data_IF_225142402505
#
_entry.id   IF_225142402505
#
_cell.length_a   1.000
_cell.length_b   1.000
_cell.length_c   1.000
_cell.angle_alpha   90.00
_cell.angle_beta   90.00
_cell.angle_gamma   90.00
#
_symmetry.space_group_name_H-M   'P 1'
#
loop_
_entity.id
_entity.type
_entity.pdbx_description
1 polymer ?
#
# COMPACT_ATOMS: atom_id res chain seq x y z
N UNK A 1 -57.49 -42.92 -15.32
CA UNK A 1 -56.95 -41.53 -14.98
C UNK A 1 -56.49 -40.75 -13.93
N UNK A 2 -55.14 -41.06 -14.79
CA UNK A 2 -54.00 -40.87 -13.19
C UNK A 2 -53.45 -39.44 -14.19
N UNK A 3 -53.68 -38.44 -13.71
CA UNK A 3 -53.04 -37.04 -13.90
C UNK A 3 -51.71 -36.76 -13.71
N UNK A 4 -51.18 -36.74 -14.86
CA UNK A 4 -49.78 -36.33 -14.53
C UNK A 4 -49.55 -35.02 -13.74
N UNK A 5 -48.52 -35.01 -12.70
CA UNK A 5 -47.79 -33.97 -12.63
C UNK A 5 -46.45 -34.32 -12.38
N UNK A 6 -45.76 -33.64 -13.61
CA UNK A 6 -44.00 -33.78 -13.42
C UNK A 6 -44.04 -32.42 -14.57
N UNK A 7 -43.64 -31.43 -13.86
CA UNK A 7 -42.47 -30.64 -14.63
C UNK A 7 -42.78 -29.55 -13.74
N UNK A 8 -41.22 -29.42 -12.82
CA UNK A 8 -41.32 -27.91 -12.04
C UNK A 8 -40.05 -28.21 -11.91
N UNK A 9 -38.95 -28.05 -12.83
CA UNK A 9 -37.53 -28.12 -12.38
C UNK A 9 -37.15 -26.87 -13.16
N UNK A 10 -36.48 -26.40 -11.89
CA UNK A 10 -35.20 -25.07 -12.31
C UNK A 10 -35.93 -23.79 -11.39
N UNK A 11 -35.97 -23.78 -10.55
CA UNK A 11 -35.82 -22.62 -9.34
C UNK A 11 -34.31 -22.74 -8.82
N UNK A 12 -32.96 -22.26 -9.63
CA UNK A 12 -31.92 -22.21 -8.60
C UNK A 12 -31.67 -21.34 -8.16
N UNK A 13 -32.74 -20.50 -7.31
CA UNK A 13 -32.30 -19.70 -6.28
C UNK A 13 -31.40 -19.73 -5.49
N UNK A 14 -30.18 -19.58 -5.80
CA UNK A 14 -29.25 -19.09 -4.84
C UNK A 14 -27.88 -17.98 -5.91
N UNK A 15 -28.00 -16.99 -5.41
CA UNK A 15 -28.09 -16.00 -4.52
C UNK A 15 -27.99 -14.40 -4.95
N UNK A 16 -28.85 -13.59 -4.68
CA UNK A 16 -28.73 -12.06 -4.71
C UNK A 16 -27.46 -11.37 -3.75
N UNK A 17 -26.96 -10.55 -4.61
CA UNK A 17 -25.47 -9.36 -4.01
C UNK A 17 -24.09 -9.78 -4.03
N UNK A 18 -23.99 -8.94 -5.46
CA UNK A 18 -22.44 -8.70 -5.92
C UNK A 18 -22.95 -7.04 -5.81
N UNK A 19 -23.11 -6.12 -4.66
CA UNK A 19 -23.07 -4.76 -6.06
C UNK A 19 -22.01 -4.62 -7.09
N UNK A 20 -22.07 -4.05 -8.26
CA UNK A 20 -21.61 -4.47 -9.31
C UNK A 20 -20.13 -4.19 -8.95
N UNK A 21 -19.40 -5.42 -8.69
CA UNK A 21 -17.55 -5.24 -8.87
C UNK A 21 -17.23 -4.81 -10.23
N UNK A 22 -16.92 -3.75 -10.45
CA UNK A 22 -16.26 -2.75 -11.00
C UNK A 22 -15.05 -3.71 -10.83
N UNK A 23 -14.37 -4.71 -11.12
CA UNK A 23 -12.88 -5.29 -11.07
C UNK A 23 -11.60 -4.17 -11.70
N UNK A 24 -12.30 -3.56 -12.97
CA UNK A 24 -11.13 -2.15 -13.15
C UNK A 24 -10.91 -1.75 -12.37
N UNK A 25 -11.81 -0.92 -12.03
CA UNK A 25 -11.73 0.43 -10.88
C UNK A 25 -11.31 -0.53 -9.40
N UNK A 26 -11.41 -1.52 -9.24
CA UNK A 26 -10.60 -2.15 -8.04
C UNK A 26 -9.32 -2.55 -8.21
N UNK A 27 -9.16 -3.34 -9.41
CA UNK A 27 -7.65 -3.66 -9.60
C UNK A 27 -6.27 -2.45 -10.15
N UNK A 28 -7.44 -1.13 -9.97
CA UNK A 28 -6.64 0.12 -10.57
C UNK A 28 -6.33 0.60 -8.72
N UNK A 29 -7.38 0.78 -8.30
CA UNK A 29 -7.32 1.31 -6.79
C UNK A 29 -6.41 0.53 -6.04
N UNK A 30 -6.36 -1.22 -6.03
CA UNK A 30 -5.99 -1.61 -5.59
C UNK A 30 -3.88 -1.32 -5.90
N UNK A 31 -3.41 -1.56 -7.17
CA UNK A 31 -2.37 -0.95 -7.90
C UNK A 31 -1.78 0.19 -6.81
N UNK A 32 -2.80 1.35 -7.07
CA UNK A 32 -2.29 2.19 -6.91
C UNK A 32 -1.94 3.07 -5.50
N UNK A 33 -3.16 1.95 -4.40
CA UNK A 33 -2.64 1.91 -3.08
C UNK A 33 -1.26 1.11 -2.45
N UNK A 34 -0.36 -0.03 -3.60
CA UNK A 34 0.14 -0.31 -3.27
C UNK A 34 1.54 0.39 -3.88
N UNK A 35 1.64 0.79 -4.87
CA UNK A 35 2.45 1.57 -5.65
C UNK A 35 2.75 3.03 -4.93
N UNK A 36 1.67 3.70 -4.16
CA UNK A 36 1.92 4.97 -3.78
C UNK A 36 2.66 4.48 -2.27
N UNK A 37 1.84 3.54 -1.41
CA UNK A 37 2.20 3.22 0.19
C UNK A 37 3.58 2.43 -0.15
N UNK A 38 3.98 1.62 -1.00
CA UNK A 38 5.37 1.04 -1.20
C UNK A 38 6.14 2.81 -1.27
N UNK A 39 5.97 3.25 -2.26
CA UNK A 39 7.14 4.79 -2.51
C UNK A 39 6.88 5.37 -1.29
N UNK A 40 6.02 5.87 -0.51
CA UNK A 40 5.50 6.51 0.63
C UNK A 40 6.71 6.16 1.70
N UNK A 41 6.80 4.70 1.89
CA UNK A 41 7.62 4.17 2.98
C UNK A 41 8.80 4.34 2.33
N UNK A 42 9.42 4.07 1.44
CA UNK A 42 11.28 4.32 1.41
C UNK A 42 11.59 5.86 1.01
N UNK A 43 10.49 6.43 0.73
CA UNK A 43 10.39 8.05 1.47
C UNK A 43 10.61 8.44 2.82
N UNK A 44 9.56 7.66 4.17
CA UNK A 44 9.94 7.69 4.97
C UNK A 44 11.13 7.78 5.27
N UNK A 45 11.53 6.26 4.92
CA UNK A 45 13.24 5.73 5.71
C UNK A 45 14.39 6.31 5.45
N UNK A 46 14.37 6.32 4.01
CA UNK A 46 15.54 7.51 3.11
C UNK A 46 15.35 8.56 4.17
N UNK A 47 14.44 9.36 4.50
CA UNK A 47 14.87 10.24 5.69
C UNK A 47 14.93 10.50 6.90
N UNK A 48 14.42 9.20 7.38
CA UNK A 48 15.15 8.98 8.85
C UNK A 48 16.46 8.23 8.74
N UNK A 49 17.03 7.92 7.71
CA UNK A 49 18.30 7.49 7.28
C UNK A 49 19.10 8.73 6.99
N UNK A 50 18.28 9.63 6.20
CA UNK A 50 19.25 11.09 6.36
C UNK A 50 19.71 11.73 7.56
N UNK A 51 18.41 11.46 8.32
CA UNK A 51 18.59 12.32 9.36
C UNK A 51 19.51 12.23 10.56
N UNK A 52 20.17 10.52 10.51
CA UNK A 52 20.42 9.87 11.86
C UNK A 52 22.17 9.58 11.05
N UNK A 53 22.65 10.63 9.35
CA UNK A 53 23.72 10.39 9.08
C UNK A 53 24.30 9.24 8.36
N UNK A 54 22.99 8.39 7.84
CA UNK A 54 23.08 6.79 7.38
C UNK A 54 23.38 7.15 5.78
N UNK A 55 24.03 7.77 5.03
CA UNK A 55 23.78 8.37 4.12
C UNK A 55 24.45 7.54 3.10
N UNK A 56 25.01 6.28 3.22
CA UNK A 56 25.13 5.48 1.98
C UNK A 56 23.38 4.43 2.13
N UNK A 57 23.10 4.07 2.97
CA UNK A 57 21.57 3.30 3.19
C UNK A 57 20.52 4.24 2.53
N UNK A 58 20.51 5.44 2.62
CA UNK A 58 19.72 6.31 2.03
C UNK A 58 19.88 6.76 0.55
N UNK A 59 21.01 6.68 0.25
CA UNK A 59 21.12 6.35 -1.43
C UNK A 59 20.86 5.49 -1.92
N UNK A 60 20.91 4.12 -1.20
CA UNK A 60 20.66 2.97 -1.97
C UNK A 60 18.80 2.83 -1.98
N UNK A 61 18.40 3.45 -0.78
CA UNK A 61 16.95 3.57 -1.43
C UNK A 61 16.59 4.67 -1.82
N UNK A 62 17.34 5.55 -2.48
CA UNK A 62 17.17 6.56 -3.17
C UNK A 62 16.69 6.36 -4.58
N UNK A 63 17.49 5.39 -4.24
CA UNK A 63 17.71 4.41 -6.50
C UNK A 63 16.59 3.47 -6.56
N UNK A 64 16.05 2.98 -5.67
CA UNK A 64 15.39 1.92 -5.53
C UNK A 64 14.00 2.81 -5.57
N UNK A 65 13.41 4.16 -4.81
CA UNK A 65 12.58 4.56 -5.41
C UNK A 65 13.04 5.03 -6.91
N UNK A 66 13.52 5.67 -7.40
CA UNK A 66 13.60 6.26 -8.92
C UNK A 66 13.34 5.00 -9.79
N UNK A 67 14.00 3.82 -9.31
CA UNK A 67 13.44 2.96 -9.99
C UNK A 67 12.00 2.67 -10.00
N UNK A 68 11.09 2.59 -8.90
CA UNK A 68 9.57 2.60 -8.47
C UNK A 68 9.23 3.66 -9.36
N UNK A 69 9.55 4.95 -9.57
CA UNK A 69 9.34 5.95 -10.08
C UNK A 69 9.21 6.16 -11.93
N UNK A 70 10.24 5.80 -12.04
CA UNK A 70 10.65 5.05 -13.30
C UNK A 70 9.87 3.91 -14.24
N UNK A 71 9.35 2.73 -13.65
CA UNK A 71 8.86 1.96 -14.03
C UNK A 71 7.33 1.89 -14.29
N UNK A 72 6.36 1.71 -15.04
CA UNK A 72 5.43 1.16 -15.54
C UNK A 72 4.88 -0.12 -15.69
N UNK A 73 6.07 -1.26 -15.08
CA UNK A 73 6.07 -2.82 -15.45
C UNK A 73 6.32 -3.43 -14.22
N UNK A 74 7.76 -3.24 -13.68
CA UNK A 74 7.96 -3.49 -12.44
C UNK A 74 7.04 -4.14 -11.16
N UNK A 75 6.21 -2.96 -10.78
CA UNK A 75 4.89 -3.17 -9.90
C UNK A 75 3.97 -3.69 -10.24
N UNK A 76 3.64 -4.86 -11.23
CA UNK A 76 2.83 -5.90 -11.97
C UNK A 76 3.91 -7.26 -11.60
N UNK A 77 4.76 -7.32 -11.19
CA UNK A 77 5.40 -8.56 -11.38
C UNK A 77 5.80 -9.02 -10.12
N UNK A 78 5.05 -10.20 -9.87
CA UNK A 78 5.49 -10.63 -8.25
C UNK A 78 6.34 -10.79 -7.61
N UNK A 79 7.80 -11.49 -8.34
CA UNK A 79 8.99 -11.66 -7.87
C UNK A 79 9.58 -10.19 -7.83
N UNK A 80 9.52 -9.17 -8.87
CA UNK A 80 10.01 -8.15 -8.34
C UNK A 80 9.30 -7.17 -6.79
N UNK A 81 8.37 -7.42 -6.90
CA UNK A 81 7.55 -6.59 -5.72
C UNK A 81 7.63 -7.39 -4.52
N UNK A 82 8.00 -8.76 -4.39
CA UNK A 82 8.32 -9.44 -2.96
C UNK A 82 10.34 -9.37 -3.03
N UNK A 83 10.81 -8.60 -3.61
CA UNK A 83 12.19 -8.14 -3.51
C UNK A 83 12.17 -6.81 -2.91
N UNK A 84 11.33 -5.55 -3.99
CA UNK A 84 11.23 -4.54 -3.06
C UNK A 84 10.83 -4.62 -1.89
N UNK A 85 9.87 -5.53 -1.61
CA UNK A 85 9.09 -5.94 0.04
C UNK A 85 10.21 -6.21 1.11
N UNK A 86 11.26 -7.13 0.50
CA UNK A 86 12.04 -7.31 1.45
C UNK A 86 13.36 -6.61 2.09
N UNK A 87 13.73 -5.66 0.74
CA UNK A 87 14.24 -4.57 1.02
C UNK A 87 13.80 -3.68 1.73
N UNK A 88 12.70 -2.78 1.49
CA UNK A 88 11.78 -2.18 2.57
C UNK A 88 11.98 -2.45 4.28
N UNK A 89 11.52 -3.72 4.38
CA UNK A 89 11.39 -4.43 5.58
C UNK A 89 12.87 -4.47 6.23
N UNK A 90 14.07 -5.04 5.27
CA UNK A 90 15.19 -4.99 6.36
C UNK A 90 15.66 -3.44 6.49
N UNK A 91 15.40 -2.65 5.93
CA UNK A 91 15.50 -1.37 6.23
C UNK A 91 14.71 -0.66 7.10
N UNK A 92 13.79 -1.15 7.30
CA UNK A 92 12.41 -0.81 8.06
C UNK A 92 13.07 -1.23 9.69
N UNK A 93 13.56 -2.39 9.21
CA UNK A 93 14.16 -3.17 10.91
C UNK A 93 15.25 -2.40 11.37
N UNK A 94 16.16 -1.94 10.45
CA UNK A 94 17.29 -1.27 10.63
C UNK A 94 16.92 0.44 11.43
N UNK A 95 15.79 0.64 10.89
CA UNK A 95 15.19 1.71 11.87
C UNK A 95 14.92 1.71 13.18
N UNK A 96 14.50 0.23 13.83
CA UNK A 96 14.43 -0.08 14.69
C UNK A 96 15.07 -0.16 15.60
N UNK A 97 16.40 -0.13 15.24
CA UNK A 97 17.80 -0.21 16.03
C UNK A 97 18.31 1.34 16.34
N UNK A 98 18.08 2.40 15.96
CA UNK A 98 18.32 3.82 16.09
C UNK A 98 18.33 4.48 17.02
N UNK A 99 19.10 5.07 17.49
CA UNK A 99 18.57 6.16 18.85
C UNK A 99 18.95 7.43 18.32
N UNK A 100 17.18 7.42 17.90
CA UNK A 100 16.64 9.08 17.33
C UNK A 100 17.43 10.25 18.09
N UNK A 101 17.28 9.74 19.43
CA UNK A 101 17.82 11.23 20.58
C UNK A 101 18.89 11.15 20.57
N UNK A 102 20.10 10.28 20.41
CA UNK A 102 21.30 10.96 20.28
C UNK A 102 21.88 11.27 18.53
N UNK A 103 21.53 10.40 17.54
CA UNK A 103 21.40 10.19 16.48
C UNK A 103 21.23 11.07 15.69
N UNK A 104 19.76 12.07 15.87
CA UNK A 104 19.48 12.91 14.95
C UNK A 104 19.34 14.49 15.86
N UNK A 105 20.76 15.07 15.52
CA UNK A 105 20.70 16.10 16.59
C UNK A 105 20.38 17.33 14.70
N UNK A 106 19.86 18.41 15.84
CA UNK A 106 20.01 19.72 14.91
C UNK A 106 18.85 20.44 13.92
N UNK A 107 18.35 21.42 13.32
CA UNK A 107 17.30 21.85 12.78
C UNK A 107 17.23 20.76 11.25
N UNK A 108 18.08 20.54 10.45
CA UNK A 108 17.63 19.42 9.09
C UNK A 108 17.51 18.58 9.95
N UNK A 109 18.07 17.46 11.00
CA UNK A 109 17.19 16.22 10.97
C UNK A 109 15.98 16.19 11.49
N UNK A 110 15.58 17.44 12.40
CA UNK A 110 14.08 17.42 12.81
C UNK A 110 13.28 17.61 11.56
N UNK A 111 13.72 18.81 10.22
CA UNK A 111 12.77 18.65 9.10
C UNK A 111 12.75 17.28 8.42
N UNK A 112 13.88 16.26 8.47
CA UNK A 112 14.03 15.49 8.04
C UNK A 112 12.75 13.83 8.21
N UNK A 113 13.02 14.70 9.46
CA UNK A 113 12.14 13.12 10.64
C UNK A 113 10.65 14.08 10.59
N UNK A 114 10.34 15.39 10.58
CA UNK A 114 9.17 16.11 10.06
C UNK A 114 8.18 15.01 8.69
N UNK A 115 8.78 15.24 7.61
CA UNK A 115 9.02 14.84 6.41
C UNK A 115 8.63 13.18 6.33
N UNK A 116 9.25 12.66 7.48
CA UNK A 116 8.89 11.15 7.88
C UNK A 116 7.58 10.48 8.39
N UNK A 117 7.31 11.34 9.49
CA UNK A 117 6.06 11.40 10.08
C UNK A 117 4.86 11.39 8.80
N UNK A 118 5.24 12.43 8.12
CA UNK A 118 3.99 12.35 6.86
C UNK A 118 3.92 11.34 6.02
N UNK A 119 5.10 10.89 5.57
CA UNK A 119 5.20 9.95 4.51
C UNK A 119 4.54 8.50 5.13
N UNK A 120 5.55 7.98 6.21
CA UNK A 120 5.11 6.91 7.14
C UNK A 120 3.56 6.67 7.34
N UNK A 121 2.80 8.04 7.75
CA UNK A 121 1.28 8.32 8.00
C UNK A 121 0.77 7.97 7.17
N UNK A 122 1.09 8.46 6.04
CA UNK A 122 0.41 7.81 4.52
C UNK A 122 0.19 6.62 4.23
N UNK A 123 1.64 6.31 4.15
CA UNK A 123 1.93 4.69 4.02
C UNK A 123 1.47 3.71 4.61
N UNK A 124 1.04 3.96 6.23
CA UNK A 124 -0.06 2.69 6.70
C UNK A 124 -1.49 3.17 6.72
N UNK A 125 -1.70 4.08 6.09
CA UNK A 125 -3.29 4.47 5.13
C UNK A 125 -3.42 4.04 4.20
N UNK A 126 -2.01 4.41 3.04
CA UNK A 126 -2.61 2.90 1.49
C UNK A 126 -2.24 2.05 1.39
N UNK A 127 -1.05 1.20 2.66
CA UNK A 127 -1.00 -0.48 3.16
C UNK A 127 -2.54 -1.20 3.59
N UNK A 128 -3.04 -0.87 4.40
CA UNK A 128 -4.42 -0.92 4.64
C UNK A 128 -5.19 -0.50 3.16
N UNK A 129 -5.85 0.36 2.69
CA UNK A 129 -6.45 0.13 1.39
C UNK A 129 -5.96 -0.65 0.70
N UNK A 130 -4.33 -1.11 0.54
CA UNK A 130 -4.29 -1.61 -0.39
C UNK A 130 -4.78 -3.96 0.01
N UNK A 131 -4.60 -3.76 1.07
CA UNK A 131 -4.86 -4.76 1.55
C UNK A 131 -6.78 -4.82 2.22
N UNK A 132 -7.32 -4.35 1.43
CA UNK A 132 -8.83 -3.96 1.92
C UNK A 132 -9.07 -4.66 0.56
N UNK A 133 -8.47 -3.86 -0.61
CA UNK A 133 -8.74 -3.93 -2.09
C UNK A 133 -8.13 -5.22 -2.20
N UNK A 134 -7.13 -5.61 -2.03
CA UNK A 134 -6.54 -6.71 -2.48
C UNK A 134 -7.16 -8.22 -2.11
N UNK A 135 -7.93 -8.27 -0.40
CA UNK A 135 -8.76 -9.11 -0.10
C UNK A 135 -9.90 -9.30 -0.95
N UNK A 136 -10.51 -8.00 -1.65
CA UNK A 136 -11.71 -8.30 -2.19
C UNK A 136 -11.33 -8.84 -3.96
N UNK A 137 -10.18 -8.95 -4.34
CA UNK A 137 -9.81 -9.42 -5.54
C UNK A 137 -9.64 -10.68 -4.91
N UNK A 138 -8.75 -11.20 -4.35
CA UNK A 138 -8.34 -12.68 -3.85
C UNK A 138 -9.54 -13.36 -3.73
N UNK A 139 -10.79 -12.52 -3.39
CA UNK A 139 -12.14 -13.29 -2.76
C UNK A 139 -13.06 -13.35 -4.71
N UNK A 140 -13.28 -12.11 -5.31
CA UNK A 140 -13.64 -12.21 -6.30
C UNK A 140 -13.28 -12.75 -7.45
N UNK A 141 -11.93 -12.59 -7.70
CA UNK A 141 -11.50 -13.01 -9.01
C UNK A 141 -11.60 -14.58 -9.57
N UNK A 142 -11.55 -15.23 -8.64
CA UNK A 142 -11.71 -17.34 -9.04
C UNK A 142 -12.82 -16.99 -9.77
N UNK A 143 -13.51 -16.17 -9.29
CA UNK A 143 -15.13 -16.62 -10.09
C UNK A 143 -15.04 -16.01 -11.48
N UNK A 144 -14.11 -14.79 -11.78
CA UNK A 144 -14.26 -14.50 -13.11
C UNK A 144 -13.59 -15.30 -13.83
N UNK A 145 -12.41 -15.03 -13.69
CA UNK A 145 -11.56 -16.49 -14.47
C UNK A 145 -12.10 -17.66 -14.57
N UNK A 146 -12.89 -18.28 -13.78
CA UNK A 146 -14.17 -19.50 -14.37
C UNK A 146 -14.84 -18.83 -15.17
N UNK A 147 -15.52 -17.95 -14.96
CA UNK A 147 -16.92 -17.17 -16.17
C UNK A 147 -16.27 -17.30 -17.05
N UNK A 148 -14.70 -16.02 -17.08
CA UNK A 148 -14.34 -15.71 -18.50
C UNK A 148 -12.96 -16.62 -18.86
N UNK A 149 -12.85 -17.74 -18.97
CA UNK A 149 -11.32 -18.41 -19.07
C UNK A 149 -10.25 -18.06 -20.14
N UNK A 150 -10.56 -17.40 -21.33
CA UNK A 150 -9.99 -16.32 -22.44
C UNK A 150 -9.40 -15.18 -21.74
N UNK A 151 -10.04 -14.71 -20.49
CA UNK A 151 -8.87 -14.01 -19.56
C UNK A 151 -7.54 -14.09 -18.74
N UNK A 152 -7.59 -15.44 -18.44
CA UNK A 152 -6.99 -16.10 -17.54
C UNK A 152 -5.73 -15.43 -18.04
N UNK A 153 -4.98 -15.07 -18.61
CA UNK A 153 -3.86 -14.70 -19.14
C UNK A 153 -3.41 -13.52 -18.29
N UNK A 154 -4.30 -12.52 -18.28
CA UNK A 154 -4.75 -11.10 -17.37
C UNK A 154 -4.74 -11.13 -16.35
N UNK A 155 -5.59 -11.57 -15.83
CA UNK A 155 -6.57 -12.23 -14.50
C UNK A 155 -5.74 -12.85 -12.97
N UNK A 156 -5.43 -13.48 -13.78
CA UNK A 156 -4.29 -14.36 -13.01
C UNK A 156 -3.05 -13.68 -12.21
N UNK A 157 -2.16 -13.28 -13.22
CA UNK A 157 -0.74 -12.32 -12.62
C UNK A 157 -1.58 -11.26 -11.38
N UNK A 158 -2.76 -10.54 -11.83
CA UNK A 158 -3.48 -10.14 -10.42
C UNK A 158 -4.31 -10.41 -9.41
N UNK A 159 -4.48 -11.48 -9.72
CA UNK A 159 -5.04 -12.67 -8.27
C UNK A 159 -3.22 -12.97 -7.68
N UNK A 160 -2.42 -13.40 -8.12
CA UNK A 160 -1.20 -13.91 -7.71
C UNK A 160 -0.53 -12.33 -6.84
N UNK A 161 -0.65 -11.53 -7.40
CA UNK A 161 -0.50 -9.95 -7.00
C UNK A 161 -1.21 -9.70 -5.37
N UNK A 162 -2.61 -9.63 -5.97
CA UNK A 162 -3.28 -9.25 -4.50
C UNK A 162 -3.09 -10.70 -3.51
N UNK A 163 -2.62 -12.33 -3.72
CA UNK A 163 -2.85 -12.87 -2.69
C UNK A 163 -1.33 -12.13 -2.07
N UNK A 164 -0.30 -12.25 -2.71
CA UNK A 164 0.87 -11.72 -2.08
C UNK A 164 0.88 -10.33 -1.04
N UNK A 165 0.49 -9.51 -1.66
CA UNK A 165 -0.17 -8.94 -1.18
C UNK A 165 -0.83 -8.22 0.26
N UNK A 166 -2.04 -9.66 -0.03
CA UNK A 166 -2.60 -9.80 1.33
C UNK A 166 -1.65 -10.31 2.64
N UNK A 167 -1.05 -11.03 1.81
CA UNK A 167 -0.02 -11.75 2.59
C UNK A 167 1.51 -11.11 3.70
N UNK A 168 1.83 -9.97 3.01
CA UNK A 168 2.98 -9.22 3.25
C UNK A 168 2.69 -7.98 3.73
N UNK A 169 1.64 -7.46 3.14
CA UNK A 169 1.36 -6.34 3.61
C UNK A 169 1.05 -6.23 5.25
N UNK A 170 0.60 -7.21 5.78
CA UNK A 170 0.18 -7.02 7.72
C UNK A 170 1.56 -7.10 8.09
N UNK A 171 2.89 -7.52 7.65
CA UNK A 171 3.87 -7.42 8.20
C UNK A 171 4.17 -6.25 8.15
N UNK A 172 4.42 -5.61 6.74
CA UNK A 172 4.93 -3.79 6.09
C UNK A 172 3.59 -2.94 7.32
N UNK A 173 3.15 -3.56 7.40
CA UNK A 173 2.10 -2.42 8.22
C UNK A 173 2.56 -2.48 9.43
N UNK A 174 2.74 -3.84 10.31
CA UNK A 174 3.26 -3.77 11.96
C UNK A 174 5.19 -2.94 11.32
N UNK A 175 5.77 -2.95 10.69
CA UNK A 175 6.65 -2.20 10.96
C UNK A 175 6.58 -1.18 10.83
N UNK A 176 5.90 -0.52 9.10
CA UNK A 176 5.47 0.89 9.58
C UNK A 176 4.85 1.73 10.58
N UNK A 177 4.10 0.81 11.58
CA UNK A 177 3.49 1.34 13.01
C UNK A 177 4.57 1.50 13.55
N UNK A 178 5.64 0.26 14.14
CA UNK A 178 6.66 0.42 15.01
C UNK A 178 7.36 1.92 14.42
N UNK A 179 7.75 2.18 13.42
CA UNK A 179 8.83 3.27 12.92
C UNK A 179 8.13 4.58 13.23
N UNK A 180 6.78 4.45 12.96
CA UNK A 180 5.65 5.95 13.16
C UNK A 180 5.98 5.86 14.69
N UNK A 181 5.68 5.31 15.43
CA UNK A 181 5.89 5.32 16.97
C UNK A 181 6.79 5.83 17.29
N UNK A 182 8.13 5.47 16.87
CA UNK A 182 9.60 5.73 17.26
C UNK A 182 9.40 7.21 16.75
N UNK A 183 9.45 7.73 15.50
CA UNK A 183 9.51 9.00 14.69
C UNK A 183 8.51 9.72 15.07
N UNK A 184 7.33 9.33 15.84
CA UNK A 184 6.52 10.52 16.71
C UNK A 184 6.80 10.89 18.15
N UNK A 185 7.01 9.39 18.64
CA UNK A 185 8.16 9.60 20.37
C UNK A 185 9.25 10.51 20.32
N UNK A 186 9.88 10.62 18.93
CA UNK A 186 11.00 11.77 19.01
C UNK A 186 10.46 13.68 18.30
N UNK A 187 9.43 13.27 17.85
CA UNK A 187 8.65 14.43 17.35
C UNK A 187 8.32 15.05 18.71
N UNK A 188 7.49 14.35 19.37
CA UNK A 188 6.93 14.83 20.70
C UNK A 188 7.70 15.54 21.31
N UNK A 189 8.84 14.75 21.36
CA UNK A 189 10.22 15.27 22.64
C UNK A 189 10.83 16.96 22.09
N UNK A 190 10.80 16.75 20.74
CA UNK A 190 11.58 18.09 19.84
C UNK A 190 10.28 19.25 19.30
N UNK A 191 9.04 18.72 19.92
CA UNK A 191 8.14 19.54 19.48
C UNK A 191 8.45 19.77 18.21
N UNK A 192 8.29 18.56 17.35
CA UNK A 192 7.71 18.81 15.73
C UNK A 192 6.70 18.35 15.36
N UNK A 193 6.18 19.51 14.98
CA UNK A 193 4.38 19.23 14.88
C UNK A 193 3.99 18.10 13.83
N UNK A 194 3.08 17.23 14.91
CA UNK A 194 2.38 16.44 13.73
C UNK A 194 1.85 16.49 12.37
N UNK A 195 2.06 15.65 11.41
CA UNK A 195 0.99 16.40 9.69
C UNK A 195 -0.31 16.41 10.42
N UNK A 196 -0.43 17.44 10.20
CA UNK A 196 -2.22 17.95 9.88
C UNK A 196 -2.76 17.15 8.95
N UNK A 197 -4.01 17.12 8.74
CA UNK A 197 -4.92 16.11 7.83
C UNK A 197 -5.05 16.82 5.90
N UNK A 198 -4.66 18.30 6.33
CA UNK A 198 -4.35 18.94 4.89
C UNK A 198 -3.53 18.79 4.52
N UNK A 199 -2.14 18.66 5.09
CA UNK A 199 -0.60 18.37 4.48
C UNK A 199 -0.79 16.89 4.01
N UNK A 200 -1.13 15.92 4.57
CA UNK A 200 -1.26 14.74 4.14
C UNK A 200 -2.27 14.77 3.25
N UNK A 201 -3.79 15.20 2.55
CA UNK A 201 -4.33 15.35 1.11
C UNK A 201 -3.34 15.66 0.19
N UNK A 202 -2.64 17.18 0.34
CA UNK A 202 -1.88 17.56 -0.62
C UNK A 202 -0.71 16.47 -0.68
N UNK A 203 0.06 15.72 0.15
CA UNK A 203 1.06 15.08 0.22
C UNK A 203 1.13 14.07 -0.85
N UNK A 204 -0.55 13.00 -0.56
CA UNK A 204 -1.44 12.36 -1.19
C UNK A 204 -1.23 12.74 -3.20
N UNK A 205 -2.30 14.10 -3.19
CA UNK A 205 -2.38 14.07 -4.64
C UNK A 205 -1.15 14.07 -5.50
N UNK A 206 0.11 14.56 -4.75
CA UNK A 206 1.29 14.28 -5.69
C UNK A 206 1.76 13.20 -5.50
N UNK A 207 1.57 12.02 -4.80
CA UNK A 207 2.19 10.51 -4.88
C UNK A 207 0.86 9.90 -5.93
N UNK A 208 -0.05 10.05 -6.21
CA UNK A 208 -1.34 9.37 -6.85
C UNK A 208 -1.27 9.71 -8.35
N UNK A 209 -2.09 8.59 -9.24
CA UNK A 209 -2.34 9.37 -10.59
C UNK A 209 -3.51 10.22 -10.91
N UNK A 210 -3.28 11.00 -12.15
CA UNK A 210 -4.53 12.41 -11.54
C UNK A 210 -5.80 11.65 -11.59
N UNK A 211 -6.18 10.93 -12.17
CA UNK A 211 -7.58 10.09 -12.73
C UNK A 211 -8.19 9.15 -11.03
N UNK A 212 -6.99 8.89 -10.44
CA UNK A 212 -7.03 8.21 -9.25
C UNK A 212 -7.48 9.06 -7.88
N UNK A 213 -7.09 10.34 -8.09
CA UNK A 213 -6.68 11.39 -7.08
C UNK A 213 -8.09 11.52 -5.97
N UNK A 214 -9.30 11.77 -6.91
CA UNK A 214 -10.36 12.02 -6.34
C UNK A 214 -11.10 11.35 -5.17
N UNK A 215 -11.24 9.98 -5.51
CA UNK A 215 -11.57 9.51 -4.16
C UNK A 215 -10.81 8.58 -3.48
N UNK A 216 -9.63 8.40 -3.52
CA UNK A 216 -8.64 7.73 -2.31
C UNK A 216 -8.07 9.17 -1.49
N UNK A 217 -8.24 10.52 -1.88
CA UNK A 217 -8.30 11.28 -1.23
C UNK A 217 -9.09 11.45 -0.04
N UNK A 218 -10.14 11.11 -0.82
CA UNK A 218 -11.43 12.06 -0.48
C UNK A 218 -12.15 10.81 0.97
N UNK A 219 -11.79 10.06 0.43
CA UNK A 219 -11.31 8.33 1.76
C UNK A 219 -10.39 8.83 2.62
N UNK A 220 -9.59 9.51 2.68
CA UNK A 220 -8.44 9.99 4.14
C UNK A 220 -9.33 10.92 5.00
N UNK A 221 -10.26 11.25 5.08
CA UNK A 221 -11.08 12.15 5.78
C UNK A 221 -12.38 11.58 6.10
N UNK A 222 -12.70 10.09 6.30
CA UNK A 222 -13.65 9.15 7.19
C UNK A 222 -12.32 8.21 7.87
#
# INVERSE_FOLDING_TARGET
TLSGVMENVGDSGVSKNAGDFDREAVVQKFNDALVAGTKLTVKAIVAIKSAVGHKEEAVKLQQLLKDLENDEGKMKDEGKMKEIFDQINKAAESVKELDLEKDAEGAEAQKYLGGSLLNISLAGWLDKKCLEYGKLLVEKLPYEIKAKPMEIGKLKPVLNLAKMAVSEMPKQIGNAGEVLKKVADYAGTKGIPFPSEAEKKEALKDEMPVNSDKELVNELST
#
